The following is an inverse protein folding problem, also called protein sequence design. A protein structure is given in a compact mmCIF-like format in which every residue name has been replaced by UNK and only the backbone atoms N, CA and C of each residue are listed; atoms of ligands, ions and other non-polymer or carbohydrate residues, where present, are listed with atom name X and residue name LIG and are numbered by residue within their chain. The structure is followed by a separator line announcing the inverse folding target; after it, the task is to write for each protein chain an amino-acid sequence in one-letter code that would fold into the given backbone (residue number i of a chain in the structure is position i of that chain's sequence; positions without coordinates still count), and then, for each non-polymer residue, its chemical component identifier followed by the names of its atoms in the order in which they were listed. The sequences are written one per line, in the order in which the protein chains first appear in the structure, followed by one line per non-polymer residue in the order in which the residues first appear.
data_IF_646910691528
#
_entry.id   IF_646910691528
#
_cell.length_a   1.000
_cell.length_b   1.000
_cell.length_c   1.000
_cell.angle_alpha   90.00
_cell.angle_beta   90.00
_cell.angle_gamma   90.00
#
_symmetry.space_group_name_H-M   'P 1'
#
loop_
_entity.id
_entity.type
_entity.pdbx_description
1 polymer ?
#
# COMPACT_ATOMS: atom_id res chain seq x y z
N UNK A 1 -5.11 -24.93 -5.32
CA UNK A 1 -6.18 -25.73 -5.85
C UNK A 1 -6.03 -27.11 -6.77
N UNK A 2 -4.95 -27.05 -7.33
CA UNK A 2 -4.77 -28.34 -8.27
C UNK A 2 -4.22 -29.39 -7.12
N UNK A 3 -3.41 -29.14 -6.05
CA UNK A 3 -2.77 -29.73 -5.30
C UNK A 3 -3.73 -30.47 -4.05
N UNK A 4 -4.73 -29.12 -3.68
CA UNK A 4 -5.72 -29.22 -2.84
C UNK A 4 -6.71 -30.62 -3.58
N UNK A 5 -7.20 -30.55 -4.29
CA UNK A 5 -8.03 -31.60 -5.35
C UNK A 5 -7.00 -32.59 -5.12
N UNK A 6 -5.92 -33.09 -5.90
CA UNK A 6 -5.10 -34.16 -5.43
C UNK A 6 -5.28 -34.98 -4.37
N UNK A 7 -4.91 -34.04 -3.14
CA UNK A 7 -5.30 -34.39 -1.52
C UNK A 7 -6.21 -35.19 -1.11
N UNK A 8 -7.69 -34.36 -1.53
CA UNK A 8 -9.01 -34.91 -1.27
C UNK A 8 -9.42 -36.06 -2.33
N UNK A 9 -8.66 -36.33 -3.15
CA UNK A 9 -9.21 -37.45 -3.97
C UNK A 9 -8.13 -38.60 -3.27
N UNK A 10 -7.00 -38.26 -3.09
CA UNK A 10 -5.94 -39.63 -2.23
C UNK A 10 -6.70 -39.81 -0.96
N UNK A 11 -7.47 -38.74 0.00
CA UNK A 11 -7.89 -39.51 1.07
C UNK A 11 -9.14 -39.68 1.11
N UNK A 12 -9.92 -40.05 -0.01
CA UNK A 12 -10.86 -41.11 -0.76
C UNK A 12 -11.80 -40.15 -1.04
N UNK A 13 -11.99 -39.00 -1.28
CA UNK A 13 -13.01 -38.07 -1.86
C UNK A 13 -13.41 -38.32 -3.13
N UNK A 14 -14.75 -38.81 -3.50
CA UNK A 14 -14.87 -39.15 -4.97
C UNK A 14 -14.88 -37.62 -5.58
N UNK A 15 -13.95 -37.93 -7.01
CA UNK A 15 -13.90 -36.84 -7.68
C UNK A 15 -15.14 -36.46 -8.23
N UNK A 16 -16.00 -37.19 -8.31
CA UNK A 16 -17.55 -36.75 -9.29
C UNK A 16 -18.41 -35.96 -8.33
N UNK A 17 -17.92 -36.17 -6.76
CA UNK A 17 -18.90 -35.20 -5.76
C UNK A 17 -17.50 -34.17 -4.92
N UNK A 18 -16.97 -33.67 -6.28
CA UNK A 18 -15.77 -32.29 -5.46
C UNK A 18 -15.95 -31.45 -6.71
N UNK A 19 -15.89 -30.42 -6.10
CA UNK A 19 -16.23 -28.77 -7.48
C UNK A 19 -15.10 -27.95 -6.43
N UNK A 20 -15.15 -27.20 -7.62
CA UNK A 20 -14.25 -25.85 -7.19
C UNK A 20 -15.22 -24.61 -7.35
N UNK A 21 -15.68 -23.37 -6.39
CA UNK A 21 -16.73 -22.77 -6.11
C UNK A 21 -15.73 -21.50 -5.92
N UNK A 22 -15.26 -20.52 -7.15
CA UNK A 22 -15.24 -19.41 -6.65
C UNK A 22 -16.18 -18.47 -5.72
N UNK A 23 -15.71 -17.47 -5.00
CA UNK A 23 -16.78 -16.84 -4.27
C UNK A 23 -16.75 -15.66 -5.26
N UNK A 24 -18.16 -14.70 -5.71
CA UNK A 24 -18.79 -13.53 -5.59
C UNK A 24 -18.51 -12.12 -5.20
N UNK A 25 -18.25 -11.06 -5.84
CA UNK A 25 -17.66 -10.15 -4.82
C UNK A 25 -18.56 -9.81 -4.10
N UNK A 26 -19.76 -10.08 -3.81
CA UNK A 26 -20.90 -10.08 -2.37
C UNK A 26 -20.16 -11.23 -1.62
N UNK A 27 -19.58 -12.25 -1.87
CA UNK A 27 -18.93 -12.96 -0.84
C UNK A 27 -17.94 -13.09 -0.48
N UNK A 28 -16.71 -12.21 -1.24
CA UNK A 28 -15.37 -11.95 -0.51
C UNK A 28 -15.31 -11.37 0.39
N UNK A 29 -14.35 -12.40 1.38
CA UNK A 29 -14.22 -11.64 2.97
C UNK A 29 -13.69 -10.42 2.33
N UNK A 30 -13.77 -9.13 3.27
CA UNK A 30 -13.19 -7.85 3.18
C UNK A 30 -11.51 -7.69 3.49
N UNK A 31 -10.58 -9.09 2.97
CA UNK A 31 -9.16 -8.96 3.36
C UNK A 31 -8.64 -10.43 2.33
N UNK A 32 -9.58 -10.46 1.34
CA UNK A 32 -10.08 -11.36 0.30
C UNK A 32 -9.42 -10.54 -0.80
N UNK A 33 -8.62 -10.88 -2.00
CA UNK A 33 -8.67 -10.19 -3.63
C UNK A 33 -9.31 -11.49 -4.29
N UNK A 34 -9.28 -12.78 -4.14
CA UNK A 34 -9.71 -13.86 -4.68
C UNK A 34 -9.61 -15.09 -3.35
N UNK A 35 -11.04 -16.21 -3.76
CA UNK A 35 -11.21 -17.17 -2.81
C UNK A 35 -11.80 -18.08 -3.97
N UNK A 36 -11.83 -19.42 -3.72
CA UNK A 36 -12.15 -20.30 -3.94
C UNK A 36 -12.28 -21.41 -2.86
N UNK A 37 -13.13 -22.12 -3.04
CA UNK A 37 -14.04 -23.24 -2.11
C UNK A 37 -13.96 -24.36 -2.95
N UNK A 38 -12.74 -25.51 -2.04
CA UNK A 38 -13.18 -26.72 -2.44
C UNK A 38 -14.34 -27.18 -1.61
N UNK A 39 -15.84 -27.73 -2.85
CA UNK A 39 -16.88 -28.50 -2.02
C UNK A 39 -16.72 -29.42 -2.14
N UNK A 40 -17.41 -30.48 -1.36
CA UNK A 40 -18.15 -31.84 -1.44
C UNK A 40 -19.29 -31.80 -1.26
N UNK A 41 -19.91 -32.60 -2.17
CA UNK A 41 -21.60 -32.72 -2.40
C UNK A 41 -21.76 -34.19 -0.98
N UNK A 42 -22.51 -33.97 -0.08
CA UNK A 42 -22.78 -34.96 1.06
C UNK A 42 -24.41 -34.54 0.74
N UNK A 43 -25.10 -35.71 1.93
CA UNK A 43 -26.49 -35.52 2.50
C UNK A 43 -27.07 -34.24 2.52
N UNK A 44 -26.30 -33.27 2.86
CA UNK A 44 -26.96 -32.03 2.97
C UNK A 44 -26.43 -31.11 1.97
N UNK A 45 -25.92 -31.60 1.02
CA UNK A 45 -25.62 -30.51 -0.50
C UNK A 45 -24.09 -30.84 -0.56
N UNK A 46 -23.79 -29.19 -1.12
CA UNK A 46 -22.61 -28.82 -1.36
C UNK A 46 -21.81 -28.09 -0.08
N UNK A 47 -20.98 -28.74 0.66
CA UNK A 47 -20.45 -28.07 1.66
C UNK A 47 -19.15 -27.47 1.60
N UNK A 48 -18.47 -26.46 1.89
CA UNK A 48 -17.14 -26.12 1.61
C UNK A 48 -16.03 -27.01 2.96
N UNK A 49 -15.36 -27.41 2.21
CA UNK A 49 -14.42 -28.66 3.04
C UNK A 49 -12.90 -27.57 2.97
N UNK A 50 -12.27 -26.87 2.07
CA UNK A 50 -11.25 -26.19 1.80
C UNK A 50 -11.45 -24.74 1.64
N UNK A 51 -10.64 -23.50 2.16
CA UNK A 51 -11.03 -22.66 1.53
C UNK A 51 -9.38 -22.22 0.76
N UNK A 52 -9.42 -21.58 -0.26
CA UNK A 52 -8.45 -21.49 -0.89
C UNK A 52 -8.37 -19.59 -1.13
N UNK A 53 -8.21 -19.01 0.09
CA UNK A 53 -8.33 -17.18 -0.95
C UNK A 53 -6.66 -16.54 -0.74
N UNK A 54 -6.64 -15.83 -1.50
CA UNK A 54 -5.62 -14.90 -2.20
C UNK A 54 -5.89 -13.70 -1.43
N UNK A 55 -5.23 -13.41 -0.14
CA UNK A 55 -5.32 -11.94 0.66
C UNK A 55 -4.51 -10.87 0.43
N UNK A 56 -3.49 -11.29 -0.58
CA UNK A 56 -2.70 -10.38 -0.98
C UNK A 56 -1.71 -10.08 -0.19
N UNK A 57 -1.76 -8.90 0.16
CA UNK A 57 -0.88 -8.04 1.12
C UNK A 57 -1.59 -7.44 2.31
N UNK A 58 -2.91 -8.33 2.79
CA UNK A 58 -3.40 -7.38 3.31
C UNK A 58 -3.21 -7.85 4.93
N UNK A 59 -3.44 -8.97 5.57
CA UNK A 59 -2.55 -8.73 6.42
C UNK A 59 -1.33 -8.45 6.86
N UNK A 60 -0.16 -8.52 6.53
CA UNK A 60 1.08 -7.91 6.42
C UNK A 60 0.90 -6.58 6.68
N UNK A 61 0.49 -5.79 6.13
CA UNK A 61 -0.04 -4.35 5.90
C UNK A 61 -0.40 -3.85 6.91
N UNK A 62 -1.32 -4.62 7.86
CA UNK A 62 -2.55 -4.50 8.71
C UNK A 62 -1.61 -4.59 9.97
N UNK A 63 -0.94 -5.44 10.03
CA UNK A 63 0.41 -5.97 11.49
C UNK A 63 1.51 -4.68 10.50
N UNK A 64 1.96 -4.46 10.01
CA UNK A 64 3.19 -3.54 9.82
C UNK A 64 2.75 -2.27 10.26
N UNK A 65 1.25 -1.69 10.18
CA UNK A 65 0.83 -0.26 10.36
C UNK A 65 0.73 -0.42 12.02
N UNK A 66 0.29 -1.59 12.51
CA UNK A 66 -0.74 -1.26 13.65
C UNK A 66 0.71 -1.37 14.25
N UNK A 67 2.15 -2.15 14.53
CA UNK A 67 2.71 -2.81 15.01
C UNK A 67 4.46 -2.04 15.02
N UNK A 68 4.47 -1.01 13.59
CA UNK A 68 5.02 -0.30 13.29
C UNK A 68 6.98 -0.69 13.02
N UNK A 69 6.28 -2.48 12.94
CA UNK A 69 7.34 -3.31 12.18
C UNK A 69 7.54 -3.74 10.75
N UNK A 70 8.67 -3.28 10.25
CA UNK A 70 8.41 -3.82 8.71
C UNK A 70 8.53 -4.97 8.26
N UNK A 71 7.29 -5.42 7.78
CA UNK A 71 7.13 -6.49 7.05
C UNK A 71 6.75 -6.82 5.65
N UNK A 72 8.44 -6.63 5.01
CA UNK A 72 8.33 -6.30 3.44
C UNK A 72 9.28 -7.39 2.96
N UNK A 73 9.84 -8.25 1.83
CA UNK A 73 10.44 -8.74 1.12
C UNK A 73 11.20 -7.67 0.55
N UNK A 74 12.63 -7.83 0.20
CA UNK A 74 12.96 -6.84 -0.64
C UNK A 74 13.82 -7.93 -1.79
N UNK A 75 13.83 -7.65 -3.09
CA UNK A 75 14.79 -8.42 -4.43
C UNK A 75 15.77 -7.24 -4.60
N UNK A 76 16.83 -7.71 -4.88
CA UNK A 76 18.32 -7.27 -5.52
C UNK A 76 17.89 -7.53 -7.00
N UNK A 77 17.66 -5.99 -7.58
CA UNK A 77 17.89 -5.67 -8.96
C UNK A 77 19.02 -6.25 -9.86
N UNK A 78 18.81 -6.62 -10.77
CA UNK A 78 19.89 -7.30 -11.72
C UNK A 78 20.95 -5.92 -11.88
N UNK A 79 20.43 -4.91 -12.30
CA UNK A 79 21.52 -3.72 -12.33
C UNK A 79 20.37 -2.25 -11.67
N UNK A 80 22.02 -1.35 -10.92
CA UNK A 80 21.42 -0.56 -10.05
C UNK A 80 20.63 0.24 -10.70
N UNK A 81 19.43 1.00 -10.25
CA UNK A 81 18.34 1.80 -10.46
C UNK A 81 18.92 3.36 -10.45
N UNK A 82 19.38 4.56 -11.09
CA UNK A 82 19.21 5.47 -10.59
C UNK A 82 17.88 6.40 -11.03
N UNK A 83 17.32 6.67 -9.66
CA UNK A 83 16.09 7.07 -9.10
C UNK A 83 16.08 8.16 -8.97
N UNK A 84 15.75 9.52 -9.72
CA UNK A 84 15.88 11.17 -9.78
C UNK A 84 14.41 11.07 -8.63
N UNK A 85 14.88 11.50 -7.41
CA UNK A 85 13.70 11.67 -6.01
C UNK A 85 13.40 13.36 -5.86
N UNK A 86 12.31 13.72 -5.95
CA UNK A 86 12.13 15.17 -5.96
C UNK A 86 10.80 15.15 -4.85
N UNK A 87 11.58 15.63 -3.93
CA UNK A 87 11.20 15.89 -2.16
C UNK A 87 10.79 17.29 -1.80
N UNK A 88 9.84 17.09 -1.24
CA UNK A 88 9.59 18.71 -0.31
C UNK A 88 9.78 18.27 1.10
N UNK A 89 11.24 18.99 0.99
CA UNK A 89 11.55 19.03 2.26
C UNK A 89 11.04 20.47 3.33
N UNK A 90 10.67 20.08 4.23
CA UNK A 90 10.22 21.18 5.50
C UNK A 90 11.26 21.42 6.07
N UNK A 91 11.33 22.99 6.81
CA UNK A 91 11.97 23.33 7.57
C UNK A 91 11.27 23.04 8.63
N UNK A 92 11.69 22.21 9.87
CA UNK A 92 10.39 21.82 10.94
C UNK A 92 10.75 22.95 12.09
N UNK A 93 12.33 23.76 12.05
CA UNK A 93 12.53 25.06 13.00
C UNK A 93 11.52 25.90 12.80
N UNK A 94 10.59 26.48 11.39
CA UNK A 94 9.97 27.64 10.95
C UNK A 94 8.85 26.90 10.66
N UNK A 95 8.19 25.71 10.48
CA UNK A 95 7.04 25.29 10.39
C UNK A 95 6.71 24.76 11.74
N UNK A 96 7.66 24.48 12.84
CA UNK A 96 7.02 24.14 14.33
C UNK A 96 6.81 25.22 15.12
N UNK A 97 7.33 26.46 14.62
CA UNK A 97 7.00 27.96 15.04
C UNK A 97 5.43 28.55 14.82
N UNK A 98 5.50 28.31 13.71
CA UNK A 98 4.14 28.79 13.28
C UNK A 98 2.97 28.00 13.31
N UNK A 99 3.15 26.64 13.24
CA UNK A 99 2.11 25.93 12.79
C UNK A 99 1.78 24.76 14.29
N UNK A 100 2.79 25.13 14.96
CA UNK A 100 2.94 24.17 16.29
C UNK A 100 2.47 22.56 16.29
N UNK A 101 1.41 22.22 16.63
CA UNK A 101 0.68 20.94 16.62
C UNK A 101 0.19 20.40 15.66
N UNK A 102 0.60 21.01 14.27
CA UNK A 102 -0.31 21.29 12.85
C UNK A 102 1.04 20.45 12.08
N UNK A 103 2.42 21.47 12.64
CA UNK A 103 3.84 20.88 11.72
C UNK A 103 3.98 19.22 11.22
N UNK A 104 3.39 18.86 12.90
CA UNK A 104 3.60 17.34 11.65
C UNK A 104 2.59 16.57 10.84
N UNK A 105 1.78 17.19 10.81
CA UNK A 105 0.43 17.09 9.98
C UNK A 105 0.93 17.31 8.21
N UNK A 106 1.52 18.56 8.65
CA UNK A 106 1.91 19.13 7.10
C UNK A 106 2.99 18.18 6.62
N UNK A 107 4.40 17.89 7.74
CA UNK A 107 5.16 17.10 7.38
C UNK A 107 4.64 15.92 6.93
N UNK A 108 3.51 15.12 7.31
CA UNK A 108 3.32 14.23 6.66
C UNK A 108 2.50 13.91 5.22
N UNK A 109 2.20 15.24 5.45
CA UNK A 109 1.42 15.38 3.71
C UNK A 109 2.23 15.97 3.18
N UNK A 110 3.29 16.62 2.87
CA UNK A 110 4.19 16.89 2.36
C UNK A 110 5.05 15.78 1.76
N UNK A 111 5.24 14.52 2.40
CA UNK A 111 5.67 13.36 2.55
C UNK A 111 5.35 12.60 1.12
N UNK A 112 3.58 12.56 1.04
CA UNK A 112 3.24 11.86 0.46
C UNK A 112 3.26 12.65 -0.68
N UNK A 113 3.31 13.63 -1.17
CA UNK A 113 3.09 14.76 -2.06
C UNK A 113 3.48 13.69 -3.52
N UNK A 114 3.45 13.65 -4.55
CA UNK A 114 3.72 12.77 -5.65
C UNK A 114 4.76 14.21 -6.54
N UNK A 115 5.38 13.62 -7.20
CA UNK A 115 6.14 14.45 -7.90
C UNK A 115 6.05 15.65 -8.74
N UNK A 116 4.77 15.78 -9.63
CA UNK A 116 3.84 16.31 -9.96
C UNK A 116 3.38 17.86 -9.36
N UNK A 117 3.06 17.01 -8.03
CA UNK A 117 2.58 18.32 -7.30
C UNK A 117 3.94 18.83 -6.28
N UNK A 118 5.25 18.43 -6.27
CA UNK A 118 5.78 19.28 -5.63
C UNK A 118 6.40 19.88 -6.73
N UNK A 119 6.94 19.50 -7.59
CA UNK A 119 6.94 20.64 -9.01
C UNK A 119 5.97 21.69 -9.09
N UNK A 120 4.70 21.33 -9.08
CA UNK A 120 3.37 22.78 -8.86
C UNK A 120 3.62 23.36 -7.53
N UNK A 121 4.04 22.87 -6.42
CA UNK A 121 4.57 23.97 -4.91
C UNK A 121 5.80 24.38 -5.24
N UNK A 122 6.57 24.14 -6.30
CA UNK A 122 8.07 24.85 -6.42
C UNK A 122 7.67 26.00 -7.19
N UNK A 123 7.05 26.02 -8.30
CA UNK A 123 6.49 26.71 -9.27
C UNK A 123 5.82 27.93 -8.59
N UNK A 124 4.56 27.41 -7.83
CA UNK A 124 3.72 28.46 -6.73
C UNK A 124 4.28 29.41 -5.86
N UNK A 125 5.12 28.30 -5.41
CA UNK A 125 6.16 29.20 -4.32
C UNK A 125 7.04 30.30 -4.85
N UNK A 126 7.55 29.88 -5.94
CA UNK A 126 8.06 30.69 -7.24
C UNK A 126 7.43 32.26 -7.66
N UNK A 127 6.30 31.74 -8.44
CA UNK A 127 5.52 33.16 -8.76
C UNK A 127 4.50 33.63 -7.91
N UNK A 128 4.15 33.27 -6.57
CA UNK A 128 3.10 33.70 -6.03
C UNK A 128 3.79 34.02 -4.56
N UNK A 129 4.95 33.41 -4.04
CA UNK A 129 5.27 33.32 -2.67
C UNK A 129 5.20 32.42 -1.66
N UNK A 130 3.76 32.23 -1.63
CA UNK A 130 2.66 30.74 -1.22
C UNK A 130 2.08 29.78 -1.76
N UNK A 131 2.29 28.63 -0.86
CA UNK A 131 1.50 27.23 -1.86
C UNK A 131 0.38 26.89 -0.01
N UNK A 132 -0.71 27.07 -0.83
CA UNK A 132 -2.29 26.13 -0.33
C UNK A 132 -1.79 24.72 0.09
N UNK A 133 -1.16 24.41 0.82
CA UNK A 133 -1.69 23.04 1.21
C UNK A 133 -3.01 22.44 1.75
N UNK A 134 -3.95 21.67 1.06
CA UNK A 134 -4.82 21.30 1.84
C UNK A 134 -4.40 20.17 2.61
N UNK A 135 -4.99 19.34 3.85
CA UNK A 135 -4.27 18.47 4.47
C UNK A 135 -5.78 18.42 5.58
N UNK A 136 -6.54 17.24 5.06
CA UNK A 136 -7.44 16.83 5.15
C UNK A 136 -9.12 17.86 5.09
N UNK A 137 -9.59 18.47 6.08
CA UNK A 137 -10.32 19.65 6.19
C UNK A 137 -9.56 21.08 6.03
N UNK A 138 -8.41 20.93 6.67
CA UNK A 138 -7.49 22.13 7.25
C UNK A 138 -6.65 22.64 5.84
N UNK A 139 -6.81 24.31 6.12
CA UNK A 139 -5.55 24.87 4.60
C UNK A 139 -4.52 25.55 5.25
N UNK A 140 -4.08 25.01 5.11
CA UNK A 140 -1.91 25.38 5.85
C UNK A 140 -1.89 26.43 4.50
N UNK A 141 -0.81 27.43 4.83
CA UNK A 141 -0.34 28.79 4.06
C UNK A 141 1.00 27.77 4.09
N UNK A 142 1.64 27.80 3.16
CA UNK A 142 3.19 27.24 3.39
C UNK A 142 4.03 28.27 2.28
N UNK A 143 5.15 28.59 2.73
CA UNK A 143 5.99 30.05 2.26
C UNK A 143 7.18 29.04 1.99
N UNK A 144 8.37 30.09 0.89
CA UNK A 144 9.23 29.64 0.65
C UNK A 144 10.36 29.57 1.61
N UNK A 145 10.38 30.36 2.52
CA UNK A 145 10.95 29.53 4.04
C UNK A 145 10.83 28.49 4.95
N UNK A 146 9.70 27.77 4.42
CA UNK A 146 8.83 27.12 5.23
C UNK A 146 9.40 25.27 4.77
N UNK A 147 9.17 25.52 3.25
CA UNK A 147 9.66 24.49 2.74
C UNK A 147 11.15 24.64 1.27
N UNK A 148 11.68 23.84 1.12
CA UNK A 148 12.94 23.81 0.36
C UNK A 148 12.49 22.30 -0.55
N UNK A 149 12.57 22.33 -1.98
CA UNK A 149 12.32 21.58 -2.78
C UNK A 149 14.10 20.50 -3.04
N UNK A 150 14.02 19.28 -2.78
CA UNK A 150 15.37 18.86 -3.25
C UNK A 150 15.34 17.89 -3.95
N UNK A 151 16.16 17.88 -4.88
CA UNK A 151 16.31 16.79 -6.35
C UNK A 151 17.61 16.08 -5.76
N UNK A 152 17.68 14.89 -5.75
CA UNK A 152 18.55 14.01 -5.22
C UNK A 152 18.12 12.77 -6.25
N UNK A 153 19.51 12.48 -6.79
CA UNK A 153 19.57 11.23 -7.25
C UNK A 153 19.85 10.02 -6.18
N UNK A 154 19.07 8.86 -6.51
CA UNK A 154 19.10 7.99 -5.40
C UNK A 154 19.60 6.82 -6.00
N UNK A 155 20.81 6.46 -5.94
CA UNK A 155 20.86 5.14 -6.35
C UNK A 155 19.96 3.75 -6.09
N UNK A 156 19.24 2.70 -6.26
CA UNK A 156 18.49 1.68 -6.11
C UNK A 156 19.27 0.37 -6.11
N UNK A 157 19.39 -0.07 -5.25
CA UNK A 157 20.12 -1.25 -5.61
C UNK A 157 19.09 -2.36 -5.27
N UNK A 158 17.99 -2.52 -4.68
CA UNK A 158 17.08 -3.11 -3.85
C UNK A 158 15.64 -2.85 -4.31
N UNK A 159 14.76 -3.61 -5.16
CA UNK A 159 13.30 -3.38 -4.79
C UNK A 159 12.36 -3.87 -4.22
N UNK A 160 11.75 -3.24 -3.58
CA UNK A 160 10.70 -3.94 -2.68
C UNK A 160 9.85 -5.07 -3.86
N UNK A 161 9.89 -6.37 -3.38
CA UNK A 161 9.14 -7.12 -4.11
C UNK A 161 7.66 -6.25 -3.82
N UNK A 162 7.10 -6.11 -5.16
CA UNK A 162 6.21 -5.61 -5.29
C UNK A 162 5.05 -6.11 -5.43
N UNK A 163 3.91 -5.48 -4.61
CA UNK A 163 2.25 -6.17 -3.78
C UNK A 163 1.39 -6.20 -5.01
#
# INVERSE_FOLDING_TARGET
MARTHMYLVKVGVDPRRLRFRQHLGNEMAHYAQDCWDAEILTSYGWIECVGNADRSCYDLTQHSKTTNVKLTAEKKLSEPKSVNVVEAAPNMAVLGKEFKKDAKRIQAALAQLPEDQVEALEKELKANGSYKLKVDADEFKLTAAMITVKRTTKMVTLSSVEK
#
